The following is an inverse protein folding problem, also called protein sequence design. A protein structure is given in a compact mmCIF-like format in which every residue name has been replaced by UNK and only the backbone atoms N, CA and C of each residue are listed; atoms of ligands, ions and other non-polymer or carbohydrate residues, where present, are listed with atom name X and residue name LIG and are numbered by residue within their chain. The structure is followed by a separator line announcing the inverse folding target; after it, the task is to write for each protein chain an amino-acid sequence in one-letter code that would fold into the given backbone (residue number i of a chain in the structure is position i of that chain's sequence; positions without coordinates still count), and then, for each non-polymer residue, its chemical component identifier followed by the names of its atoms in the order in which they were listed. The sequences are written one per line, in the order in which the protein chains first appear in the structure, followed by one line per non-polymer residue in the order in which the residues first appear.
data_IF_428982259167
#
_entry.id   IF_428982259167
#
_cell.length_a   1.000
_cell.length_b   1.000
_cell.length_c   1.000
_cell.angle_alpha   90.00
_cell.angle_beta   90.00
_cell.angle_gamma   90.00
#
_symmetry.space_group_name_H-M   'P 1'
#
loop_
_entity.id
_entity.type
_entity.pdbx_description
1 polymer ?
#
# COMPACT_ATOMS: atom_id res chain seq x y z
N UNK A 1 -15.49 11.15 36.56
CA UNK A 1 -15.16 9.43 36.47
C UNK A 1 -14.45 9.47 37.14
N UNK A 2 -13.17 9.88 37.17
CA UNK A 2 -12.04 9.36 38.31
C UNK A 2 -11.96 9.37 39.45
N UNK A 3 -12.79 10.38 39.98
CA UNK A 3 -12.95 10.26 41.61
C UNK A 3 -14.16 8.98 41.63
N UNK A 4 -14.95 8.71 41.24
CA UNK A 4 -15.64 7.79 41.04
C UNK A 4 -14.88 6.14 41.35
N UNK A 5 -13.66 6.37 39.94
CA UNK A 5 -12.63 4.93 39.91
C UNK A 5 -11.96 4.81 41.41
N UNK A 6 -11.75 6.02 42.08
CA UNK A 6 -10.62 6.08 43.28
C UNK A 6 -11.31 5.82 44.56
N UNK A 7 -12.86 6.32 44.94
CA UNK A 7 -13.86 5.95 45.21
C UNK A 7 -13.85 4.44 45.41
N UNK A 8 -14.16 3.58 44.18
CA UNK A 8 -13.87 2.13 43.81
C UNK A 8 -13.28 1.32 44.28
N UNK A 9 -11.83 1.93 44.28
CA UNK A 9 -10.86 1.67 44.95
C UNK A 9 -10.33 1.09 46.24
N UNK A 10 -10.32 2.67 46.94
CA UNK A 10 -10.47 2.61 48.33
C UNK A 10 -11.41 1.47 48.39
N UNK A 11 -12.62 1.44 48.61
CA UNK A 11 -13.43 0.81 48.97
C UNK A 11 -12.67 -1.09 48.87
N UNK A 12 -12.13 -1.06 47.19
CA UNK A 12 -12.14 -2.84 47.31
C UNK A 12 -10.81 -3.07 47.98
N UNK A 13 -9.75 -1.78 47.59
CA UNK A 13 -8.65 -2.25 48.93
C UNK A 13 -8.75 -1.93 50.45
N UNK A 14 -9.72 -1.39 51.20
CA UNK A 14 -10.29 -1.87 52.18
C UNK A 14 -10.32 -3.12 52.25
N UNK A 15 -11.50 -3.71 51.60
CA UNK A 15 -11.74 -4.67 51.96
C UNK A 15 -10.76 -6.26 51.86
N UNK A 16 -9.86 -5.57 50.80
CA UNK A 16 -8.87 -6.38 50.43
C UNK A 16 -7.99 -6.52 51.65
N UNK A 17 -7.61 -5.39 52.12
CA UNK A 17 -6.59 -5.29 53.29
C UNK A 17 -7.39 -6.24 54.67
N UNK A 18 -8.74 -6.27 55.27
CA UNK A 18 -9.59 -7.02 55.61
C UNK A 18 -9.39 -8.29 55.99
N UNK A 19 -9.33 -8.86 54.82
CA UNK A 19 -8.62 -10.07 54.42
C UNK A 19 -7.06 -11.12 54.98
N UNK A 20 -7.86 -11.93 55.94
CA UNK A 20 -6.85 -12.45 56.69
C UNK A 20 -5.58 -12.82 55.45
N UNK A 21 -4.33 -13.14 56.08
CA UNK A 21 -3.22 -13.63 55.64
C UNK A 21 -3.71 -14.82 55.07
N UNK A 22 -4.17 -15.60 55.10
CA UNK A 22 -4.24 -17.09 55.14
C UNK A 22 -5.29 -16.98 53.24
N UNK A 23 -6.15 -16.06 53.20
CA UNK A 23 -6.81 -16.01 52.31
C UNK A 23 -6.21 -15.57 51.22
N UNK A 24 -5.58 -14.46 51.49
CA UNK A 24 -4.48 -14.09 50.32
C UNK A 24 -3.59 -14.60 49.77
N UNK A 25 -3.44 -15.33 50.35
CA UNK A 25 -2.30 -16.81 50.19
C UNK A 25 -2.71 -17.54 49.09
N UNK A 26 -4.16 -18.43 49.99
CA UNK A 26 -5.06 -19.03 48.87
C UNK A 26 -5.61 -18.33 47.74
N UNK A 27 -5.61 -17.42 47.42
CA UNK A 27 -6.19 -16.50 46.32
C UNK A 27 -4.86 -16.45 45.18
N UNK A 28 -3.93 -16.07 45.94
CA UNK A 28 -2.89 -15.62 45.29
C UNK A 28 -1.91 -17.11 44.63
N UNK A 29 -1.97 -18.11 45.49
CA UNK A 29 -1.02 -19.24 45.17
C UNK A 29 -1.50 -20.25 44.91
N UNK A 30 -3.35 -20.85 45.33
CA UNK A 30 -3.93 -22.25 45.10
C UNK A 30 -4.76 -21.97 44.19
N UNK A 31 -5.12 -20.31 43.74
CA UNK A 31 -6.21 -20.15 43.31
C UNK A 31 -5.58 -19.69 41.45
N UNK A 32 -4.57 -19.31 41.93
CA UNK A 32 -3.61 -18.38 40.83
C UNK A 32 -4.40 -17.15 40.19
N UNK A 33 -4.71 -16.62 41.02
CA UNK A 33 -6.08 -15.42 41.12
C UNK A 33 -5.60 -13.90 41.85
N UNK A 34 -4.66 -13.26 40.94
CA UNK A 34 -3.98 -11.72 41.49
C UNK A 34 -5.51 -11.17 41.74
N UNK A 35 -6.17 -11.20 42.73
CA UNK A 35 -7.12 -10.31 42.84
C UNK A 35 -6.99 -8.99 43.81
N UNK A 36 -5.84 -8.35 44.29
CA UNK A 36 -5.38 -7.15 44.87
C UNK A 36 -6.23 -6.55 43.94
N UNK A 37 -6.89 -5.17 44.30
CA UNK A 37 -7.68 -4.08 44.00
C UNK A 37 -6.19 -3.29 42.73
N UNK A 38 -6.39 -2.69 41.82
CA UNK A 38 -5.43 -2.68 40.59
C UNK A 38 -6.46 -0.95 40.62
N UNK A 39 -5.77 -0.01 40.81
CA UNK A 39 -6.17 1.32 40.96
C UNK A 39 -6.56 1.54 38.95
N UNK A 40 -7.80 1.85 38.18
CA UNK A 40 -8.19 1.97 37.01
C UNK A 40 -8.00 3.41 36.83
N UNK A 41 -7.21 3.38 36.14
CA UNK A 41 -6.82 4.84 35.96
C UNK A 41 -8.02 5.40 34.69
N UNK A 42 -8.69 6.41 35.09
CA UNK A 42 -9.85 6.98 33.58
C UNK A 42 -8.68 8.06 33.15
N UNK A 43 -8.29 8.14 31.88
CA UNK A 43 -7.99 9.09 31.55
C UNK A 43 -9.07 9.96 31.29
N UNK A 44 -8.25 11.04 31.67
CA UNK A 44 -9.30 12.50 31.60
C UNK A 44 -9.79 12.54 30.18
N UNK A 45 -10.98 13.09 29.63
CA UNK A 45 -11.17 13.69 28.70
C UNK A 45 -10.15 15.42 28.62
N UNK A 46 -9.42 14.47 27.29
CA UNK A 46 -8.48 15.70 26.69
C UNK A 46 -8.95 16.83 27.20
N UNK A 47 -8.65 17.72 27.36
CA UNK A 47 -9.42 19.43 27.34
C UNK A 47 -8.68 19.99 26.23
N UNK A 48 -9.30 20.31 24.89
CA UNK A 48 -8.91 20.88 24.11
C UNK A 48 -8.51 21.79 25.09
N UNK A 49 -7.24 22.53 24.61
CA UNK A 49 -6.80 23.75 25.00
C UNK A 49 -7.00 24.16 23.87
N UNK A 50 -7.49 25.52 23.70
CA UNK A 50 -7.61 26.25 22.09
C UNK A 50 -6.41 26.76 21.96
N UNK A 51 -5.56 26.67 21.45
CA UNK A 51 -4.34 27.46 21.51
C UNK A 51 -4.54 28.33 20.43
N UNK A 52 -3.65 29.21 20.47
CA UNK A 52 -4.24 31.11 19.94
C UNK A 52 -4.31 30.48 18.29
N UNK A 53 -5.09 31.37 17.23
CA UNK A 53 -6.12 30.43 16.03
C UNK A 53 -4.18 30.81 15.09
N UNK A 54 -4.37 29.44 14.52
CA UNK A 54 -3.18 29.26 14.04
C UNK A 54 -3.54 30.22 12.74
N UNK A 55 -2.65 30.96 12.38
CA UNK A 55 -2.26 31.59 11.06
C UNK A 55 -1.85 30.52 10.33
N UNK A 56 -3.07 30.10 9.93
CA UNK A 56 -3.00 29.07 8.20
C UNK A 56 -1.47 29.74 7.28
N UNK A 57 -0.49 28.52 7.11
CA UNK A 57 0.03 28.95 6.17
C UNK A 57 -0.12 29.18 4.87
N UNK A 58 0.05 30.14 4.09
CA UNK A 58 -0.55 30.55 2.66
C UNK A 58 0.81 29.29 1.75
N UNK A 59 -0.28 28.34 1.30
CA UNK A 59 0.53 27.32 0.23
C UNK A 59 0.27 27.85 -0.99
N UNK A 60 1.13 27.67 -1.79
CA UNK A 60 0.95 27.79 -3.25
C UNK A 60 0.44 26.54 -4.26
N UNK A 61 -1.55 26.83 -3.87
CA UNK A 61 -1.91 25.97 -4.28
C UNK A 61 -2.03 24.64 -5.58
N UNK A 62 -1.96 25.56 -6.70
CA UNK A 62 -1.54 25.46 -7.86
C UNK A 62 -0.09 24.87 -8.10
N UNK A 63 1.41 25.31 -7.25
CA UNK A 63 2.27 24.38 -7.43
C UNK A 63 2.65 23.06 -6.26
N UNK A 64 1.86 22.99 -5.29
CA UNK A 64 1.47 21.99 -4.79
C UNK A 64 1.02 20.38 -6.20
N UNK A 65 -0.58 21.18 -6.32
CA UNK A 65 -0.74 20.07 -7.43
C UNK A 65 -0.08 20.06 -8.42
N UNK A 66 0.35 20.71 -8.69
CA UNK A 66 1.82 20.55 -10.07
C UNK A 66 2.78 19.33 -9.53
N UNK A 67 3.09 19.51 -8.24
CA UNK A 67 4.21 18.44 -8.34
C UNK A 67 4.03 17.58 -7.66
N UNK A 68 2.70 17.63 -7.17
CA UNK A 68 2.33 15.75 -6.09
C UNK A 68 0.97 15.07 -6.68
N UNK A 69 0.22 15.83 -7.81
CA UNK A 69 -0.86 15.21 -8.34
C UNK A 69 -0.98 15.21 -9.72
N UNK A 70 -0.59 13.73 -9.69
CA UNK A 70 -0.65 13.44 -11.09
C UNK A 70 -1.41 11.90 -11.12
N UNK A 71 -2.02 11.59 -12.63
CA UNK A 71 -2.47 10.46 -12.56
C UNK A 71 -1.32 9.84 -13.82
N UNK A 72 -0.98 8.97 -13.00
CA UNK A 72 0.07 8.19 -14.17
C UNK A 72 -0.85 7.42 -15.71
N UNK A 73 -0.38 7.59 -16.78
CA UNK A 73 -0.74 6.92 -18.32
C UNK A 73 -1.64 8.10 -18.59
N UNK A 74 -1.73 9.09 -17.76
CA UNK A 74 -2.79 10.30 -18.10
C UNK A 74 -1.87 11.77 -18.40
N UNK A 75 -2.28 12.47 -19.23
CA UNK A 75 -1.43 13.85 -19.61
C UNK A 75 -2.88 15.01 -19.12
N UNK A 76 -2.05 16.08 -18.71
CA UNK A 76 -3.26 17.21 -18.37
C UNK A 76 -3.55 17.77 -19.46
N UNK A 77 -4.90 18.00 -19.44
CA UNK A 77 -5.92 18.26 -20.51
C UNK A 77 -6.93 19.66 -19.73
N UNK A 78 -7.85 20.41 -20.45
CA UNK A 78 -8.40 20.61 -19.90
C UNK A 78 -9.98 20.60 -20.82
N UNK A 79 -9.99 19.63 -21.92
CA UNK A 79 -11.36 19.36 -22.42
C UNK A 79 -11.28 17.75 -21.82
N UNK A 80 -12.52 17.63 -21.73
CA UNK A 80 -13.11 16.01 -21.37
C UNK A 80 -12.08 15.50 -20.41
N UNK A 81 -11.62 16.28 -19.51
CA UNK A 81 -10.59 15.70 -18.66
C UNK A 81 -10.85 14.97 -17.06
N UNK A 82 -10.68 14.41 -16.44
CA UNK A 82 -10.82 14.14 -15.43
C UNK A 82 -10.26 15.10 -14.40
N UNK A 83 -11.07 15.69 -13.10
CA UNK A 83 -10.38 16.39 -12.34
C UNK A 83 -10.28 15.57 -10.93
N UNK A 84 -8.87 15.68 -10.79
CA UNK A 84 -8.55 15.26 -9.67
C UNK A 84 -8.35 16.49 -8.40
N UNK A 85 -9.02 16.33 -7.04
CA UNK A 85 -8.83 17.17 -5.92
C UNK A 85 -8.83 17.05 -4.94
N UNK A 86 -7.62 17.67 -4.25
CA UNK A 86 -7.15 17.33 -3.23
C UNK A 86 -8.15 18.42 -1.98
N UNK A 87 -8.28 18.12 -1.14
CA UNK A 87 -9.25 19.14 0.15
C UNK A 87 -8.06 19.08 1.45
N UNK A 88 -7.88 19.93 1.78
CA UNK A 88 -7.01 20.13 2.59
C UNK A 88 -7.32 20.94 3.99
N UNK A 89 -7.38 20.42 5.10
CA UNK A 89 -8.08 20.91 6.47
C UNK A 89 -7.22 21.70 7.04
N UNK A 90 -5.86 21.45 7.28
CA UNK A 90 -5.22 22.45 7.87
C UNK A 90 -4.41 21.21 8.69
N UNK A 91 -3.37 21.69 9.58
CA UNK A 91 -2.48 21.11 10.17
C UNK A 91 -3.25 21.38 11.78
N UNK A 92 -3.44 20.24 12.64
CA UNK A 92 -3.72 20.25 13.96
C UNK A 92 -2.57 19.94 14.74
N UNK A 93 -2.24 20.44 15.90
CA UNK A 93 -1.21 20.11 16.69
C UNK A 93 -1.80 20.58 18.73
N UNK A 94 -1.51 19.23 19.51
CA UNK A 94 -1.40 19.98 20.78
C UNK A 94 -0.35 21.04 20.97
N UNK A 95 -0.13 21.39 21.93
CA UNK A 95 0.71 22.49 22.49
C UNK A 95 1.82 21.67 22.95
N UNK A 96 3.46 21.64 22.51
CA UNK A 96 4.21 20.28 22.27
C UNK A 96 4.38 20.80 23.91
N UNK A 97 4.94 19.46 24.80
CA UNK A 97 5.18 19.76 26.27
C UNK A 97 6.53 19.02 26.21
N UNK A 98 7.70 19.55 27.38
CA UNK A 98 8.48 18.68 27.26
C UNK A 98 8.58 17.23 28.54
N UNK A 99 8.42 16.00 27.91
CA UNK A 99 7.98 14.84 29.25
C UNK A 99 9.85 14.03 29.24
N UNK A 100 10.21 14.24 31.00
CA UNK A 100 10.65 13.40 31.38
C UNK A 100 11.18 11.92 31.86
N UNK A 101 11.83 11.25 31.22
CA UNK A 101 11.79 9.64 31.55
C UNK A 101 13.03 9.25 32.09
N UNK A 102 13.02 8.61 33.34
CA UNK A 102 14.52 7.83 33.92
C UNK A 102 14.65 6.66 33.12
N UNK A 103 16.33 6.70 32.67
CA UNK A 103 16.64 5.45 31.75
C UNK A 103 17.84 5.09 32.42
N UNK A 104 18.12 3.66 32.71
CA UNK A 104 19.43 3.25 33.17
C UNK A 104 19.92 2.91 32.73
N UNK A 105 21.41 3.43 32.61
CA UNK A 105 22.76 3.65 31.63
C UNK A 105 23.71 3.21 32.88
N UNK A 106 24.08 1.76 31.70
CA UNK A 106 25.55 0.85 32.66
C UNK A 106 26.44 1.37 31.59
N UNK A 107 27.70 1.71 32.99
CA UNK A 107 29.11 2.33 32.28
C UNK A 107 30.03 1.47 32.92
N UNK A 108 31.18 0.99 32.35
CA UNK A 108 31.58 -0.23 32.60
C UNK A 108 32.98 0.70 32.59
N UNK A 109 33.74 0.60 33.70
CA UNK A 109 34.96 1.33 34.07
C UNK A 109 36.17 0.26 34.85
N UNK A 110 37.24 0.07 34.51
CA UNK A 110 38.17 -1.22 34.73
C UNK A 110 37.49 -2.34 35.06
N UNK A 111 36.67 -2.69 34.05
CA UNK A 111 35.53 -4.08 34.34
C UNK A 111 34.78 -4.09 35.25
N UNK A 112 34.38 -3.03 35.89
CA UNK A 112 33.28 -2.63 36.98
C UNK A 112 32.28 -2.19 36.33
N UNK A 113 30.81 -2.93 36.68
CA UNK A 113 29.94 -2.11 35.60
C UNK A 113 29.10 -1.48 36.64
N UNK A 114 29.02 0.25 36.43
CA UNK A 114 28.24 0.84 37.47
C UNK A 114 26.71 0.83 36.48
N UNK A 115 25.95 0.99 37.24
CA UNK A 115 24.53 1.30 36.90
C UNK A 115 23.71 2.53 37.20
N UNK A 116 23.74 3.62 36.80
CA UNK A 116 23.24 4.98 36.80
C UNK A 116 21.72 5.26 36.38
N UNK A 117 21.22 6.04 37.00
CA UNK A 117 19.99 5.78 36.56
C UNK A 117 20.15 7.51 36.09
N UNK A 118 19.68 8.00 34.86
CA UNK A 118 19.78 9.25 34.55
C UNK A 118 18.59 9.53 33.15
N UNK A 119 18.20 10.93 33.71
CA UNK A 119 17.13 11.48 33.44
C UNK A 119 17.18 11.91 31.87
N UNK A 120 16.24 11.94 31.38
CA UNK A 120 15.99 11.44 29.89
C UNK A 120 15.03 12.82 29.15
N UNK A 121 15.34 14.08 28.09
CA UNK A 121 14.19 14.67 28.26
C UNK A 121 13.32 14.51 26.58
N UNK A 122 12.67 14.87 26.25
CA UNK A 122 11.89 15.03 25.13
C UNK A 122 10.60 15.67 24.72
N UNK A 123 10.51 16.15 23.52
CA UNK A 123 9.68 16.55 23.50
C UNK A 123 8.30 15.98 23.11
N UNK A 124 6.78 15.74 23.72
CA UNK A 124 5.93 15.44 23.06
C UNK A 124 4.73 16.04 22.61
N UNK A 125 3.88 15.74 21.42
CA UNK A 125 2.35 17.08 21.24
C UNK A 125 1.53 15.65 20.19
N UNK A 126 0.56 15.67 20.12
CA UNK A 126 -0.28 14.83 19.05
C UNK A 126 -0.52 15.83 18.05
N UNK A 127 -0.46 15.58 16.96
CA UNK A 127 -0.67 16.05 15.40
C UNK A 127 -2.05 15.28 14.52
N UNK A 128 -2.52 16.33 13.57
CA UNK A 128 -2.90 15.28 12.57
C UNK A 128 -2.85 16.57 11.32
N UNK A 129 -2.99 16.25 10.43
CA UNK A 129 -3.31 17.03 9.06
C UNK A 129 -4.38 16.04 8.24
N UNK A 130 -5.43 16.29 8.78
CA UNK A 130 -6.47 15.91 7.75
C UNK A 130 -6.69 16.59 6.70
N UNK A 131 -7.11 15.38 5.68
CA UNK A 131 -6.77 15.33 4.51
C UNK A 131 -8.00 14.69 3.46
N UNK A 132 -9.02 14.80 2.18
CA UNK A 132 -9.65 13.78 1.48
C UNK A 132 -9.21 14.46 0.37
N UNK A 133 -10.00 13.59 -0.69
CA UNK A 133 -9.34 13.67 -2.46
C UNK A 133 -10.95 13.08 -2.85
N UNK A 134 -11.10 13.39 -4.46
CA UNK A 134 -11.99 13.26 -4.87
C UNK A 134 -11.87 13.37 -6.86
N UNK A 135 -11.60 12.30 -7.15
CA UNK A 135 -11.55 12.14 -8.75
C UNK A 135 -13.10 11.90 -9.28
N UNK A 136 -13.30 12.78 -10.13
CA UNK A 136 -14.45 12.68 -11.21
C UNK A 136 -13.91 12.48 -12.63
N UNK A 137 -14.79 11.90 -13.77
CA UNK A 137 -14.67 12.15 -14.68
C UNK A 137 -15.22 13.14 -15.51
N UNK A 138 -15.08 13.82 -17.03
CA UNK A 138 -15.30 14.81 -17.68
C UNK A 138 -16.96 15.24 -17.40
N UNK A 139 -17.63 14.37 -17.13
CA UNK A 139 -19.27 14.52 -16.83
C UNK A 139 -19.73 14.79 -15.16
N UNK A 140 -18.10 14.79 -14.41
CA UNK A 140 -18.71 15.84 -13.01
C UNK A 140 -19.11 13.86 -12.18
N UNK A 141 -19.03 13.30 -12.38
CA UNK A 141 -19.32 11.75 -11.86
C UNK A 141 -17.99 11.44 -11.31
N UNK A 142 -18.09 10.81 -10.04
CA UNK A 142 -16.86 10.36 -8.65
C UNK A 142 -16.67 8.42 -9.56
N UNK A 143 -15.24 8.47 -9.69
CA UNK A 143 -14.71 7.66 -9.81
C UNK A 143 -13.75 7.29 -8.69
N UNK A 144 -13.34 7.90 -7.71
CA UNK A 144 -12.90 7.70 -6.00
C UNK A 144 -13.12 8.83 -5.60
N UNK A 145 -13.02 8.43 -4.38
CA UNK A 145 -13.10 9.77 -3.04
C UNK A 145 -12.94 9.18 -1.87
N UNK A 146 -12.09 9.40 -1.24
CA UNK A 146 -11.35 8.98 0.24
C UNK A 146 -11.15 10.37 0.97
N UNK A 147 -11.09 9.68 2.41
CA UNK A 147 -10.76 10.59 3.41
C UNK A 147 -10.24 9.50 4.14
N UNK A 148 -8.47 9.18 3.83
CA UNK A 148 -7.90 8.17 4.57
C UNK A 148 -8.41 8.27 6.09
N UNK A 149 -8.31 7.11 7.03
CA UNK A 149 -8.22 7.59 8.37
C UNK A 149 -6.54 8.04 9.02
N UNK A 150 -5.93 7.23 7.91
CA UNK A 150 -4.63 7.84 8.87
C UNK A 150 -4.18 8.77 8.68
N UNK A 151 -4.95 9.92 7.59
CA UNK A 151 -4.80 11.57 7.84
C UNK A 151 -5.74 12.44 8.99
N UNK A 152 -6.63 11.21 9.54
CA UNK A 152 -7.51 12.02 10.64
C UNK A 152 -7.42 12.09 11.50
N UNK A 153 -6.79 10.57 11.84
CA UNK A 153 -6.43 10.44 13.09
C UNK A 153 -5.22 11.13 14.05
N UNK A 154 -4.94 11.42 15.41
CA UNK A 154 -4.42 11.62 15.82
C UNK A 154 -2.81 11.11 15.84
N UNK A 155 -1.71 11.35 15.69
CA UNK A 155 -0.39 10.76 15.75
C UNK A 155 0.24 11.32 16.83
N UNK A 156 0.86 10.96 17.73
CA UNK A 156 1.71 11.46 18.78
C UNK A 156 3.56 11.31 18.18
N UNK A 157 4.20 12.54 18.38
CA UNK A 157 5.08 12.88 17.80
C UNK A 157 6.30 12.43 19.47
N UNK A 158 6.94 11.93 19.29
CA UNK A 158 8.17 11.73 20.18
C UNK A 158 9.47 12.24 19.36
N UNK A 159 9.95 13.18 20.13
CA UNK A 159 11.60 13.99 19.88
C UNK A 159 12.79 13.10 19.87
N UNK A 160 13.67 13.42 19.99
CA UNK A 160 14.68 12.63 20.15
C UNK A 160 15.16 12.94 22.06
N UNK A 161 15.51 11.85 22.94
CA UNK A 161 15.55 11.69 24.15
C UNK A 161 16.73 12.48 24.25
N UNK A 162 17.36 13.66 25.35
CA UNK A 162 18.50 14.47 25.46
C UNK A 162 18.60 14.36 26.62
N UNK A 163 19.59 14.46 27.42
CA UNK A 163 20.01 14.44 28.74
C UNK A 163 19.92 16.07 29.31
N UNK A 164 19.53 16.75 28.43
CA UNK A 164 19.07 18.15 28.44
C UNK A 164 18.04 18.20 28.04
N UNK A 165 16.90 19.65 29.10
CA UNK A 165 15.94 19.77 28.27
C UNK A 165 15.69 20.22 27.06
N UNK A 166 14.84 19.94 26.59
CA UNK A 166 15.22 20.92 24.83
C UNK A 166 15.30 22.34 24.76
N UNK A 167 15.99 23.12 24.18
CA UNK A 167 15.63 24.56 23.73
C UNK A 167 15.53 24.56 22.15
N UNK A 168 13.89 24.19 22.07
CA UNK A 168 14.00 24.26 20.46
C UNK A 168 13.16 25.66 19.93
N UNK A 169 12.64 26.11 19.19
CA UNK A 169 11.91 27.33 18.44
C UNK A 169 10.86 26.15 18.06
N UNK A 170 9.76 25.90 19.21
CA UNK A 170 8.35 25.43 18.82
C UNK A 170 7.55 25.74 17.47
N UNK A 171 7.79 27.17 17.61
CA UNK A 171 6.83 27.41 16.12
C UNK A 171 7.59 27.01 14.66
N UNK A 172 8.82 27.02 14.85
CA UNK A 172 9.33 26.97 13.66
C UNK A 172 9.75 25.38 13.40
N UNK A 173 9.71 24.78 14.17
CA UNK A 173 9.40 23.16 14.26
C UNK A 173 8.42 22.65 14.14
N UNK A 174 7.56 23.19 14.76
CA UNK A 174 5.68 23.00 14.14
C UNK A 174 5.48 22.98 12.55
N UNK A 175 6.18 23.98 11.91
CA UNK A 175 6.07 24.24 10.88
C UNK A 175 6.68 23.80 10.03
N UNK A 176 7.87 23.29 10.05
CA UNK A 176 8.76 21.75 9.56
C UNK A 176 8.21 21.00 9.30
N UNK A 177 7.18 20.76 10.78
CA UNK A 177 6.74 19.46 10.84
C UNK A 177 5.52 19.54 9.68
N UNK A 178 4.66 20.76 9.68
CA UNK A 178 3.76 20.78 8.82
C UNK A 178 3.73 21.05 7.41
N UNK A 179 4.66 21.24 6.72
CA UNK A 179 5.19 21.04 5.70
C UNK A 179 5.72 19.58 4.92
N UNK A 180 6.31 18.92 5.81
CA UNK A 180 6.67 17.51 6.13
C UNK A 180 5.59 16.82 6.00
N UNK A 181 4.33 16.93 6.93
CA UNK A 181 3.63 15.83 6.56
C UNK A 181 2.80 16.06 5.59
N UNK A 182 2.27 17.47 5.09
CA UNK A 182 1.46 17.76 3.62
C UNK A 182 2.48 17.09 2.88
N UNK A 183 3.48 17.41 2.55
CA UNK A 183 4.00 16.28 1.21
C UNK A 183 3.97 14.59 1.61
N UNK A 184 4.07 14.18 2.40
CA UNK A 184 3.97 12.57 2.96
C UNK A 184 2.58 12.19 2.12
N UNK A 185 1.82 13.47 2.79
CA UNK A 185 0.18 12.98 2.74
C UNK A 185 -0.35 13.19 1.49
N UNK A 186 0.69 14.35 0.91
CA UNK A 186 0.40 14.01 -0.83
C UNK A 186 0.54 13.24 -1.58
N UNK A 187 1.51 12.83 -1.15
CA UNK A 187 2.26 11.63 -1.80
C UNK A 187 1.47 10.54 -1.76
N UNK A 188 1.03 9.90 -0.55
CA UNK A 188 0.44 8.82 -0.03
C UNK A 188 -0.56 9.03 -1.02
N UNK A 189 -2.16 9.78 -1.09
CA UNK A 189 -2.91 10.42 -1.55
C UNK A 189 -2.70 10.17 -3.24
N UNK A 190 -1.91 10.60 -3.83
CA UNK A 190 -1.33 10.30 -4.93
C UNK A 190 -0.86 8.98 -5.44
N UNK A 191 -0.34 7.75 -4.35
CA UNK A 191 -0.24 6.45 -5.06
C UNK A 191 -1.34 5.75 -4.65
N UNK A 192 -2.49 5.97 -3.48
CA UNK A 192 -3.75 5.90 -3.66
C UNK A 192 -4.82 5.92 -4.99
N UNK A 193 -4.36 6.78 -5.06
CA UNK A 193 -5.44 7.49 -6.91
C UNK A 193 -4.60 6.35 -7.60
N UNK A 194 -3.16 6.50 -8.14
CA UNK A 194 -2.86 5.93 -8.86
C UNK A 194 -2.80 4.17 -9.28
N UNK A 195 -2.36 3.61 -7.52
CA UNK A 195 -3.14 2.18 -7.55
C UNK A 195 -4.33 1.98 -7.59
N UNK A 196 -5.09 2.63 -7.85
CA UNK A 196 -6.48 2.64 -8.31
C UNK A 196 -6.71 2.88 -9.66
N UNK A 197 -6.41 3.96 -10.21
CA UNK A 197 -7.10 4.72 -11.63
C UNK A 197 -5.44 4.59 -12.44
N UNK A 198 -4.66 4.82 -11.97
CA UNK A 198 -3.68 5.09 -12.49
C UNK A 198 -2.96 4.39 -13.79
N UNK A 199 -2.46 4.13 -15.05
CA UNK A 199 -1.58 3.48 -15.55
C UNK A 199 -0.14 3.59 -15.65
N UNK A 200 0.67 2.79 -14.29
CA UNK A 200 1.64 3.08 -14.07
C UNK A 200 2.88 2.59 -14.88
N UNK A 201 3.91 3.34 -15.90
CA UNK A 201 4.83 3.12 -16.62
C UNK A 201 5.89 2.03 -16.10
N UNK A 202 5.81 0.73 -16.25
CA UNK A 202 6.80 0.19 -15.66
C UNK A 202 7.16 -0.80 -17.02
N UNK A 203 8.84 -0.99 -16.45
CA UNK A 203 9.44 -1.94 -17.48
C UNK A 203 9.19 -3.50 -17.01
N UNK A 204 8.56 -3.95 -17.54
CA UNK A 204 8.26 -5.69 -18.01
C UNK A 204 9.15 -6.00 -18.68
N UNK A 205 9.92 -7.08 -17.98
CA UNK A 205 10.25 -8.10 -18.82
C UNK A 205 9.13 -9.19 -19.47
N UNK A 206 8.98 -9.12 -21.07
CA UNK A 206 7.94 -10.22 -21.47
C UNK A 206 9.30 -11.41 -22.28
N UNK A 207 8.81 -12.69 -22.06
CA UNK A 207 9.10 -13.69 -22.60
C UNK A 207 8.53 -14.36 -23.65
N UNK A 208 8.48 -14.77 -24.63
CA UNK A 208 8.02 -15.52 -25.80
C UNK A 208 8.43 -16.42 -25.93
N UNK A 209 8.12 -17.98 -25.98
CA UNK A 209 8.64 -19.05 -26.12
C UNK A 209 8.17 -19.43 -27.52
N UNK A 210 9.10 -20.18 -28.50
CA UNK A 210 9.10 -20.38 -29.27
C UNK A 210 9.84 -22.32 -29.26
N UNK A 211 9.45 -23.17 -30.49
CA UNK A 211 9.74 -24.38 -30.72
C UNK A 211 10.84 -24.67 -31.60
N UNK A 212 12.33 -24.85 -31.16
CA UNK A 212 13.57 -25.09 -31.34
C UNK A 212 13.10 -26.68 -32.55
N UNK A 213 12.85 -26.23 -33.38
CA UNK A 213 12.55 -27.19 -34.63
C UNK A 213 14.04 -28.25 -35.48
N UNK A 214 14.65 -29.50 -35.68
CA UNK A 214 15.32 -29.75 -36.31
C UNK A 214 15.02 -29.51 -37.95
N UNK A 215 13.61 -30.31 -37.72
CA UNK A 215 12.78 -30.74 -39.02
C UNK A 215 11.51 -29.30 -39.55
N UNK A 216 12.00 -28.35 -39.54
CA UNK A 216 10.78 -27.79 -39.84
C UNK A 216 9.53 -27.82 -39.35
N UNK A 217 9.27 -28.49 -38.48
CA UNK A 217 7.83 -29.17 -38.04
C UNK A 217 7.16 -28.04 -36.85
N UNK A 218 7.22 -26.78 -36.54
CA UNK A 218 6.95 -26.12 -36.01
C UNK A 218 7.31 -24.30 -36.54
N UNK A 219 7.33 -24.66 -38.07
CA UNK A 219 7.55 -23.33 -38.95
C UNK A 219 6.65 -22.15 -38.45
N UNK A 220 5.64 -22.26 -38.13
CA UNK A 220 4.39 -21.68 -37.86
C UNK A 220 4.34 -20.84 -36.51
N UNK A 221 4.81 -21.93 -35.72
CA UNK A 221 4.99 -21.28 -33.92
C UNK A 221 6.65 -20.62 -34.49
N UNK A 222 7.61 -20.33 -34.88
CA UNK A 222 8.64 -19.56 -35.32
C UNK A 222 8.43 -18.43 -36.34
N UNK A 223 7.25 -18.41 -36.90
CA UNK A 223 6.48 -17.39 -37.45
C UNK A 223 5.81 -16.59 -36.44
N UNK A 224 5.09 -16.77 -35.96
CA UNK A 224 4.66 -16.55 -34.83
C UNK A 224 5.20 -15.57 -33.67
N UNK A 225 6.06 -15.77 -33.50
CA UNK A 225 7.52 -15.80 -33.10
C UNK A 225 7.99 -14.06 -33.35
N UNK A 226 8.77 -15.12 -34.69
CA UNK A 226 8.83 -13.51 -35.17
C UNK A 226 8.06 -12.27 -35.07
N UNK A 227 6.70 -12.58 -35.61
CA UNK A 227 5.38 -11.54 -35.94
C UNK A 227 5.12 -10.78 -34.60
N UNK A 228 5.29 -11.80 -33.41
CA UNK A 228 4.90 -10.80 -31.55
C UNK A 228 6.88 -9.89 -31.49
N UNK A 229 7.33 -10.70 -31.81
CA UNK A 229 8.64 -9.90 -31.27
C UNK A 229 8.92 -8.73 -32.25
N UNK A 230 8.78 -8.53 -33.53
CA UNK A 230 8.04 -7.34 -34.52
C UNK A 230 7.24 -6.33 -33.75
N UNK A 231 5.84 -7.28 -33.50
CA UNK A 231 4.77 -6.50 -33.12
C UNK A 231 5.40 -5.64 -31.58
N UNK A 232 6.06 -6.04 -30.67
CA UNK A 232 5.94 -5.56 -29.36
C UNK A 232 7.27 -4.65 -29.69
N UNK A 233 8.21 -4.73 -30.94
CA UNK A 233 8.80 -3.33 -30.91
C UNK A 233 8.22 -2.31 -31.11
N UNK A 234 7.34 -2.85 -32.36
CA UNK A 234 6.62 -1.71 -33.49
C UNK A 234 5.49 -1.05 -32.20
N UNK A 235 4.99 -1.65 -31.52
CA UNK A 235 3.58 -1.33 -30.55
C UNK A 235 4.06 0.16 -29.88
N UNK A 236 5.95 0.03 -29.65
CA UNK A 236 6.28 1.77 -28.96
C UNK A 236 6.52 2.56 -29.66
N UNK A 237 6.17 2.34 -31.25
CA UNK A 237 6.36 3.40 -32.46
C UNK A 237 5.27 4.16 -32.88
N UNK A 238 4.25 2.74 -33.35
CA UNK A 238 3.17 2.85 -33.72
C UNK A 238 2.61 1.79 -33.49
N UNK A 239 1.32 1.88 -32.31
CA UNK A 239 0.37 0.91 -31.87
C UNK A 239 -0.70 0.89 -33.19
N UNK A 240 -1.09 0.76 -33.82
CA UNK A 240 -1.45 0.73 -35.80
C UNK A 240 -0.92 -0.52 -35.85
N UNK A 241 0.64 -0.35 -35.97
CA UNK A 241 1.65 -1.43 -36.70
C UNK A 241 2.09 -2.74 -35.79
N UNK A 242 2.03 -2.08 -34.57
CA UNK A 242 2.16 -3.27 -33.66
C UNK A 242 1.46 -4.25 -33.08
N UNK A 243 0.04 -3.59 -33.15
CA UNK A 243 -1.22 -4.11 -33.29
C UNK A 243 -1.89 -5.14 -34.51
N UNK A 244 -1.40 -5.06 -35.45
CA UNK A 244 -1.21 -5.47 -36.49
C UNK A 244 -0.31 -6.77 -36.69
N UNK A 245 0.81 -6.86 -36.39
CA UNK A 245 1.93 -7.47 -36.15
C UNK A 245 1.74 -8.84 -34.91
N UNK A 246 0.87 -8.09 -33.26
CA UNK A 246 0.57 -9.52 -32.80
C UNK A 246 -0.60 -9.92 -32.88
N UNK A 247 -1.77 -9.28 -33.56
CA UNK A 247 -2.77 -10.12 -34.49
C UNK A 247 -2.28 -11.22 -35.43
N UNK A 248 -1.05 -11.06 -35.96
CA UNK A 248 -0.80 -11.85 -37.03
C UNK A 248 -0.01 -13.29 -36.38
N UNK A 249 0.80 -12.59 -35.28
CA UNK A 249 1.13 -13.95 -34.43
C UNK A 249 -0.14 -14.70 -33.58
N UNK A 250 -0.88 -13.76 -32.88
CA UNK A 250 -2.32 -14.58 -32.38
C UNK A 250 -3.08 -15.80 -33.03
N UNK A 251 -3.16 -14.91 -34.37
CA UNK A 251 -3.81 -16.43 -35.20
C UNK A 251 -3.14 -17.56 -35.60
N UNK A 252 -1.87 -17.33 -35.50
CA UNK A 252 -0.18 -18.13 -35.92
C UNK A 252 -0.72 -19.09 -34.58
N UNK A 253 -0.66 -18.99 -33.25
CA UNK A 253 -0.58 -19.19 -32.07
C UNK A 253 -2.03 -20.37 -31.89
N UNK A 254 -2.85 -19.53 -32.28
CA UNK A 254 -4.33 -20.09 -32.16
C UNK A 254 -4.70 -21.26 -33.27
N UNK A 255 -4.15 -21.01 -34.28
CA UNK A 255 -3.97 -22.02 -35.36
C UNK A 255 -3.46 -23.32 -35.19
N UNK A 256 -1.78 -23.34 -34.31
CA UNK A 256 -1.32 -24.03 -33.75
C UNK A 256 -1.76 -24.74 -32.22
N UNK A 257 -2.80 -24.19 -31.78
CA UNK A 257 -3.30 -24.80 -30.97
C UNK A 257 -4.65 -25.79 -30.78
N UNK A 258 -5.06 -26.12 -32.00
CA UNK A 258 -5.75 -26.58 -33.08
C UNK A 258 -5.06 -27.97 -33.03
N UNK A 259 -4.48 -28.17 -33.19
CA UNK A 259 -3.70 -29.91 -32.73
C UNK A 259 -3.02 -29.64 -31.72
N UNK A 260 -3.62 -28.77 -30.60
CA UNK A 260 -3.04 -29.66 -29.27
C UNK A 260 -3.63 -30.77 -28.83
N UNK A 261 -2.93 -31.75 -28.57
CA UNK A 261 -2.90 -33.18 -28.10
C UNK A 261 -2.40 -33.57 -26.14
N UNK A 262 -2.57 -32.76 -25.17
CA UNK A 262 -2.18 -32.48 -23.85
C UNK A 262 -1.55 -33.83 -23.25
N UNK A 263 -2.19 -34.95 -23.96
CA UNK A 263 -2.20 -35.97 -22.86
C UNK A 263 -1.41 -37.13 -23.76
N UNK A 264 -0.29 -36.53 -25.29
CA UNK A 264 0.52 -37.49 -26.31
C UNK A 264 1.68 -36.44 -25.91
N UNK A 265 2.50 -36.78 -25.38
CA UNK A 265 3.84 -36.45 -25.25
C UNK A 265 4.91 -36.58 -26.59
N UNK A 266 4.12 -37.04 -27.23
CA UNK A 266 4.85 -37.33 -28.85
C UNK A 266 4.07 -36.15 -29.98
N UNK A 267 2.88 -36.05 -29.51
CA UNK A 267 2.46 -34.66 -30.64
C UNK A 267 3.56 -33.32 -30.66
N UNK A 268 2.81 -33.20 -32.20
CA UNK A 268 3.30 -31.79 -32.44
C UNK A 268 3.43 -30.47 -31.24
N UNK A 269 2.10 -30.22 -31.00
CA UNK A 269 1.75 -29.73 -29.77
C UNK A 269 1.10 -30.37 -28.65
N UNK A 270 2.21 -30.50 -27.43
CA UNK A 270 2.14 -31.52 -26.57
C UNK A 270 1.75 -30.26 -25.54
N UNK A 271 1.85 -31.15 -24.15
CA UNK A 271 1.14 -30.55 -23.22
C UNK A 271 2.23 -28.73 -22.94
N UNK A 272 3.55 -28.92 -23.00
CA UNK A 272 4.63 -28.15 -22.54
C UNK A 272 4.39 -27.37 -23.45
N UNK A 273 4.26 -27.88 -25.08
CA UNK A 273 3.83 -26.73 -25.90
C UNK A 273 2.70 -26.16 -25.93
N UNK A 274 1.48 -26.62 -25.81
CA UNK A 274 0.42 -26.08 -25.94
C UNK A 274 0.93 -24.73 -24.28
N UNK A 275 0.88 -25.09 -23.25
CA UNK A 275 1.37 -23.97 -22.43
C UNK A 275 2.18 -23.36 -22.68
N UNK A 276 3.37 -22.82 -23.52
CA UNK A 276 4.00 -22.27 -24.04
C UNK A 276 3.16 -21.34 -24.85
N UNK A 277 2.20 -21.99 -25.51
CA UNK A 277 1.59 -21.37 -26.49
C UNK A 277 0.78 -20.14 -25.60
N UNK A 278 -0.47 -20.65 -24.83
CA UNK A 278 -0.97 -19.93 -24.13
C UNK A 278 -0.49 -19.00 -23.32
N UNK A 279 0.96 -19.25 -22.78
CA UNK A 279 1.75 -17.74 -22.10
C UNK A 279 1.92 -16.60 -23.19
N UNK A 280 2.02 -17.54 -24.52
CA UNK A 280 2.76 -16.32 -25.55
C UNK A 280 1.36 -15.68 -25.66
N UNK A 281 0.14 -15.86 -25.66
CA UNK A 281 -1.30 -15.27 -26.07
C UNK A 281 -1.71 -14.38 -24.91
N UNK A 282 -1.31 -14.96 -23.63
CA UNK A 282 -1.27 -13.67 -22.45
C UNK A 282 -0.66 -12.81 -22.67
N UNK A 283 1.17 -12.86 -23.22
CA UNK A 283 1.24 -11.45 -23.42
C UNK A 283 0.66 -11.07 -24.80
N UNK A 284 0.85 -11.20 -25.49
CA UNK A 284 0.39 -10.65 -26.93
C UNK A 284 -1.12 -9.49 -26.35
N UNK A 285 -2.16 -10.35 -25.17
CA UNK A 285 -3.49 -10.00 -25.05
C UNK A 285 -3.18 -8.78 -24.28
N UNK A 286 -2.16 -9.00 -23.52
CA UNK A 286 -1.58 -7.78 -22.00
C UNK A 286 -1.84 -6.61 -22.78
N UNK A 287 -0.60 -6.84 -23.94
CA UNK A 287 -0.50 -5.56 -24.43
C UNK A 287 -1.50 -5.00 -25.21
N UNK A 288 -2.56 -5.98 -25.80
CA UNK A 288 -3.48 -5.44 -26.61
C UNK A 288 -4.21 -5.11 -25.96
N UNK A 289 -4.86 -5.22 -24.25
CA UNK A 289 -5.39 -4.86 -23.36
C UNK A 289 -6.47 -5.78 -23.52
N UNK A 290 -6.40 -7.00 -23.94
CA UNK A 290 -7.86 -7.89 -24.21
C UNK A 290 -7.78 -8.72 -22.93
N UNK A 291 -9.14 -8.66 -22.13
CA UNK A 291 -9.00 -9.33 -20.90
C UNK A 291 -9.93 -9.95 -21.54
N UNK A 292 -10.97 -9.89 -22.21
CA UNK A 292 -12.34 -11.00 -22.38
C UNK A 292 -11.12 -12.33 -23.26
N UNK A 293 -10.16 -12.21 -23.94
CA UNK A 293 -9.75 -13.57 -24.50
C UNK A 293 -8.63 -14.23 -23.51
N UNK A 294 -8.04 -13.12 -22.90
CA UNK A 294 -7.19 -13.57 -22.03
C UNK A 294 -8.21 -14.48 -20.79
N UNK A 295 -9.10 -14.26 -20.29
CA UNK A 295 -10.06 -14.72 -19.18
C UNK A 295 -10.35 -16.34 -20.07
N UNK A 296 -10.41 -16.36 -21.09
CA UNK A 296 -10.72 -17.41 -21.84
C UNK A 296 -9.33 -18.43 -21.64
N UNK A 297 -7.95 -18.00 -21.86
CA UNK A 297 -7.00 -18.92 -21.89
C UNK A 297 -6.87 -19.29 -20.13
N UNK A 298 -7.00 -18.23 -19.39
CA UNK A 298 -6.42 -18.27 -17.88
C UNK A 298 -7.95 -19.70 -17.34
N UNK A 299 -9.02 -19.73 -17.69
CA UNK A 299 -9.49 -20.59 -17.02
C UNK A 299 -9.22 -21.79 -17.64
N UNK A 300 -8.98 -21.79 -19.12
CA UNK A 300 -8.39 -22.97 -19.64
C UNK A 300 -7.31 -24.03 -18.84
N UNK A 301 -6.29 -22.57 -18.62
CA UNK A 301 -5.27 -23.24 -18.12
C UNK A 301 -5.67 -23.55 -16.60
N UNK A 302 -6.38 -22.84 -15.88
CA UNK A 302 -6.77 -23.37 -14.78
C UNK A 302 -7.40 -24.20 -14.24
N UNK A 303 -7.50 -25.20 -14.95
CA UNK A 303 -8.47 -26.31 -15.59
C UNK A 303 -7.39 -28.00 -16.03
N UNK A 304 -6.26 -27.13 -16.19
CA UNK A 304 -4.92 -28.03 -16.73
C UNK A 304 -4.42 -28.62 -15.03
N UNK A 305 -3.71 -30.09 -15.38
CA UNK A 305 -2.81 -30.12 -14.59
C UNK A 305 -1.46 -29.92 -14.84
N UNK A 306 -1.29 -28.53 -14.35
CA UNK A 306 -0.25 -27.89 -14.36
C UNK A 306 0.61 -28.06 -13.43
N UNK A 307 2.42 -27.93 -13.34
CA UNK A 307 3.25 -28.13 -12.54
C UNK A 307 3.35 -26.65 -11.74
N UNK A 308 3.72 -27.12 -10.91
CA UNK A 308 4.10 -25.96 -9.17
C UNK A 308 4.31 -24.86 -9.97
N UNK A 309 5.44 -25.16 -10.84
CA UNK A 309 6.24 -23.72 -11.54
C UNK A 309 4.74 -23.00 -12.45
N UNK A 310 4.22 -23.89 -12.84
CA UNK A 310 3.42 -23.00 -13.96
C UNK A 310 1.69 -22.59 -13.64
N UNK A 311 2.01 -23.00 -12.11
CA UNK A 311 0.67 -22.59 -11.35
C UNK A 311 0.77 -21.71 -10.95
N UNK A 312 1.98 -21.29 -10.43
CA UNK A 312 2.64 -19.72 -9.69
C UNK A 312 3.17 -18.43 -10.39
N UNK A 313 3.06 -18.96 -12.26
CA UNK A 313 3.17 -18.12 -13.28
C UNK A 313 1.49 -17.72 -13.66
N UNK A 314 0.83 -18.80 -13.60
CA UNK A 314 -0.68 -18.51 -13.79
C UNK A 314 -1.06 -17.66 -13.10
N UNK A 315 -0.66 -17.66 -11.44
CA UNK A 315 -1.18 -17.16 -10.40
C UNK A 315 -0.85 -15.16 -10.85
N UNK A 316 0.61 -14.85 -11.24
CA UNK A 316 1.00 -13.64 -11.37
C UNK A 316 -0.07 -13.11 -12.78
N UNK A 317 -0.34 -13.88 -13.77
CA UNK A 317 -1.02 -13.40 -15.10
C UNK A 317 -2.54 -13.46 -14.40
N UNK A 318 -2.81 -14.32 -13.49
CA UNK A 318 -4.40 -13.95 -13.32
C UNK A 318 -4.38 -12.58 -12.00
N UNK A 319 -3.34 -11.76 -11.17
CA UNK A 319 -3.17 -10.63 -10.44
C UNK A 319 -2.87 -9.79 -11.47
N UNK A 320 -2.13 -9.42 -12.87
CA UNK A 320 -2.07 -9.12 -13.50
C UNK A 320 -3.53 -8.24 -14.12
N UNK A 321 -3.80 -9.43 -14.75
CA UNK A 321 -5.42 -8.73 -15.69
C UNK A 321 -6.14 -8.75 -14.70
N UNK A 322 -6.41 -9.24 -13.59
CA UNK A 322 -7.27 -8.32 -12.53
C UNK A 322 -6.70 -7.04 -12.17
N UNK A 323 -5.73 -6.75 -12.02
CA UNK A 323 -5.53 -5.04 -11.96
C UNK A 323 -5.60 -4.28 -13.30
N UNK A 324 -5.35 -4.67 -14.84
CA UNK A 324 -5.44 -3.97 -15.54
C UNK A 324 -7.21 -4.39 -15.54
N UNK A 325 -8.18 -4.98 -15.50
CA UNK A 325 -9.48 -5.00 -15.75
C UNK A 325 -10.14 -4.22 -14.51
N UNK A 326 -9.32 -3.88 -13.22
CA UNK A 326 -9.79 -2.89 -12.41
C UNK A 326 -9.89 -1.59 -12.82
N UNK A 327 -8.78 -1.56 -13.42
CA UNK A 327 -7.99 -0.15 -13.73
C UNK A 327 -9.10 0.49 -15.07
N UNK A 328 -9.09 -0.21 -16.32
CA UNK A 328 -10.34 -0.48 -17.15
C UNK A 328 -11.25 -0.16 -16.74
N UNK A 329 -11.74 -0.73 -15.67
CA UNK A 329 -13.67 -0.20 -15.12
C UNK A 329 -13.64 0.95 -14.09
N UNK A 330 -12.24 1.23 -13.58
CA UNK A 330 -12.29 2.60 -12.78
C UNK A 330 -12.07 3.67 -13.66
N UNK A 331 -11.79 3.30 -14.93
CA UNK A 331 -11.67 4.40 -15.95
C UNK A 331 -12.97 4.59 -16.79
N UNK A 332 -13.82 3.64 -16.95
CA UNK A 332 -14.69 4.03 -17.89
C UNK A 332 -14.72 3.01 -19.43
N UNK A 333 -13.68 2.04 -18.88
CA UNK A 333 -12.84 1.11 -20.35
C UNK A 333 -13.39 -0.48 -20.27
#
# INVERSE_FOLDING_TARGET
KQKAADEKYEREMKAWNEKSTASKIIESKVLNENNRPVKDYVPQPYRRTVSAPNIKTAYDYNSLASTYLHIDGFEKGSNNAMIYTVTLQGFESTAPRVVSEVKKEVSRVNNVSTTTDVTYYHLEFTYRHPMSFRVTNASNVEIYAASPAEFTEFKTYKGPATKTSPSTDITAMLKTMEDKILQENLTAINHLVNDRIGFEKTDRKTEIFFVKSKNETHNDILDAYNAATLGFKMFVTSEEQGTLKLNEAINLWKTALLESEIDNKKARIDKDVTIALYYNLLEAYFILRNTTDADTILTTMGRMDLSNRDKKDLEKYNELYLNLKLRKAANGL
#
